data_IF_646456240052
#
_entry.id   IF_646456240052
#
_cell.length_a   1.000
_cell.length_b   1.000
_cell.length_c   1.000
_cell.angle_alpha   90.00
_cell.angle_beta   90.00
_cell.angle_gamma   90.00
#
_symmetry.space_group_name_H-M   'P 1'
#
loop_
_entity.id
_entity.type
_entity.pdbx_description
1 polymer ?
#
# COMPACT_ATOMS: atom_id res chain seq x y z
N UNK A 1 20.85 49.72 103.15
CA UNK A 1 19.87 49.68 104.05
C UNK A 1 19.10 49.66 103.37
N UNK A 2 17.63 49.15 103.72
CA UNK A 2 16.32 49.02 103.25
C UNK A 2 15.66 48.62 101.79
N UNK A 3 14.70 48.15 102.07
CA UNK A 3 13.96 47.28 100.94
C UNK A 3 12.95 48.15 100.10
N UNK A 4 12.23 47.34 98.73
CA UNK A 4 10.96 47.58 98.58
C UNK A 4 10.68 47.10 97.14
N UNK A 5 9.82 46.57 96.86
CA UNK A 5 8.95 45.52 95.69
C UNK A 5 8.31 46.69 95.11
N UNK A 6 7.81 46.56 93.51
CA UNK A 6 7.01 47.06 92.80
C UNK A 6 6.80 46.42 91.42
N UNK A 7 6.06 46.09 90.70
CA UNK A 7 6.18 45.60 89.89
C UNK A 7 5.46 46.55 88.37
N UNK A 8 5.99 46.88 86.91
CA UNK A 8 5.06 46.86 85.78
C UNK A 8 5.97 46.48 84.63
N UNK A 9 5.29 45.96 84.02
CA UNK A 9 5.37 45.46 82.74
C UNK A 9 5.64 46.47 81.59
N UNK A 10 6.49 46.15 80.48
CA UNK A 10 6.56 47.48 79.31
C UNK A 10 7.49 46.57 78.32
N UNK A 11 6.58 46.04 77.38
CA UNK A 11 7.44 45.17 76.42
C UNK A 11 7.12 46.08 75.52
N UNK A 12 8.13 46.14 74.50
CA UNK A 12 8.59 46.96 73.45
C UNK A 12 9.17 45.84 72.35
N UNK A 13 8.46 45.24 71.13
CA UNK A 13 8.84 44.29 70.79
C UNK A 13 9.64 45.32 69.47
N UNK A 14 10.85 44.13 68.79
CA UNK A 14 11.38 43.77 67.39
C UNK A 14 10.92 45.01 66.45
N UNK A 15 12.05 44.98 65.88
CA UNK A 15 12.56 45.65 64.64
C UNK A 15 12.29 44.69 63.86
N UNK A 16 11.13 44.96 62.88
CA UNK A 16 11.02 43.84 61.65
C UNK A 16 11.38 44.52 60.77
N UNK A 17 12.17 44.58 59.62
CA UNK A 17 12.36 45.13 58.48
C UNK A 17 12.15 43.83 57.66
N UNK A 18 11.00 44.06 57.53
CA UNK A 18 10.02 43.16 56.62
C UNK A 18 10.71 43.54 55.32
N UNK A 19 11.61 42.85 54.25
CA UNK A 19 12.12 43.57 53.02
C UNK A 19 10.79 42.82 52.09
N UNK A 20 10.34 43.91 51.80
CA UNK A 20 9.25 43.12 50.57
C UNK A 20 10.02 42.93 49.51
N UNK A 21 9.17 41.22 49.35
CA UNK A 21 9.45 40.47 48.73
C UNK A 21 9.32 41.07 47.28
N UNK A 22 10.60 41.49 46.59
CA UNK A 22 10.65 42.14 44.98
C UNK A 22 9.66 41.54 43.80
N UNK A 23 8.41 41.63 44.26
CA UNK A 23 6.99 41.16 43.59
C UNK A 23 6.86 41.67 41.77
N UNK A 24 8.12 42.41 41.76
CA UNK A 24 8.48 43.40 40.24
C UNK A 24 8.78 42.22 39.42
N UNK A 25 10.00 41.36 40.19
CA UNK A 25 10.98 40.93 39.34
C UNK A 25 10.75 39.65 38.73
N UNK A 26 9.48 38.76 39.44
CA UNK A 26 8.39 37.61 39.55
C UNK A 26 7.72 37.84 38.24
N UNK A 27 6.86 39.09 38.63
CA UNK A 27 6.08 39.45 37.30
C UNK A 27 6.73 39.87 36.34
N UNK A 28 7.55 40.47 36.11
CA UNK A 28 8.37 40.40 35.12
C UNK A 28 9.20 39.28 34.72
N UNK A 29 9.66 38.24 35.34
CA UNK A 29 9.34 36.92 34.32
C UNK A 29 8.10 36.43 33.56
N UNK A 30 6.73 36.43 34.44
CA UNK A 30 5.77 35.82 34.52
C UNK A 30 5.48 36.79 33.28
N UNK A 31 5.65 37.88 32.69
CA UNK A 31 4.96 38.80 31.58
C UNK A 31 6.08 38.34 30.33
N UNK A 32 7.37 38.07 30.52
CA UNK A 32 8.16 37.75 29.93
C UNK A 32 7.54 36.30 28.95
N UNK A 33 7.22 34.89 29.91
CA UNK A 33 7.02 34.00 29.77
C UNK A 33 5.67 33.88 28.93
N UNK A 34 4.93 34.67 29.43
CA UNK A 34 3.92 34.71 28.82
C UNK A 34 3.56 35.19 27.19
N UNK A 35 4.60 36.41 26.49
CA UNK A 35 4.83 36.82 25.63
C UNK A 35 5.86 35.87 24.87
N UNK A 36 6.88 35.04 25.19
CA UNK A 36 7.26 34.20 24.54
C UNK A 36 6.26 32.83 24.04
N UNK A 37 5.57 32.66 25.22
CA UNK A 37 4.47 31.21 24.75
C UNK A 37 3.36 31.88 23.69
N UNK A 38 3.24 33.30 23.69
CA UNK A 38 2.37 33.89 22.25
C UNK A 38 3.58 33.95 21.31
N UNK A 39 4.12 34.36 20.75
CA UNK A 39 4.93 34.04 20.31
C UNK A 39 5.37 32.91 19.27
N UNK A 40 5.44 31.93 20.47
CA UNK A 40 5.30 30.47 19.97
C UNK A 40 4.12 30.27 19.32
N UNK A 41 2.94 30.61 19.96
CA UNK A 41 2.05 30.19 19.15
C UNK A 41 1.77 30.77 18.02
N UNK A 42 2.11 32.32 17.67
CA UNK A 42 2.05 32.35 16.48
C UNK A 42 2.80 32.03 15.37
N UNK A 43 4.05 31.38 15.62
CA UNK A 43 5.02 31.15 14.67
C UNK A 43 3.90 29.43 14.31
N UNK A 44 3.72 28.72 15.05
CA UNK A 44 2.67 27.35 15.06
C UNK A 44 1.88 27.75 13.93
N UNK A 45 1.52 28.22 14.02
CA UNK A 45 0.01 29.09 13.57
C UNK A 45 0.01 29.53 11.66
N UNK A 46 1.54 30.21 11.47
CA UNK A 46 2.02 30.35 10.46
C UNK A 46 2.57 29.06 9.84
N UNK A 47 3.57 28.00 10.64
CA UNK A 47 3.66 27.08 10.24
C UNK A 47 2.67 25.93 9.67
N UNK A 48 1.60 25.98 9.75
CA UNK A 48 0.10 25.14 9.84
C UNK A 48 -0.32 25.66 9.20
N UNK A 49 -0.42 26.86 8.54
CA UNK A 49 -1.26 27.97 7.07
C UNK A 49 -0.04 26.79 6.42
N UNK A 50 1.02 27.47 6.22
CA UNK A 50 2.21 27.17 5.37
C UNK A 50 2.04 25.79 5.13
N UNK A 51 1.70 24.84 5.92
CA UNK A 51 1.70 23.23 5.52
C UNK A 51 0.17 22.44 5.11
N UNK A 52 -0.93 23.46 5.23
CA UNK A 52 -1.87 23.70 4.40
C UNK A 52 -2.03 24.25 3.43
N UNK A 53 -1.75 25.33 3.18
CA UNK A 53 -1.16 25.56 1.22
C UNK A 53 -0.47 24.90 0.67
N UNK A 54 0.61 24.05 1.72
CA UNK A 54 1.42 23.20 0.39
C UNK A 54 0.44 22.25 -0.12
N UNK A 55 0.07 21.13 1.16
CA UNK A 55 -1.10 19.94 0.87
C UNK A 55 -2.05 20.23 0.06
N UNK A 56 -2.67 21.64 -0.12
CA UNK A 56 -3.62 21.79 -0.97
C UNK A 56 -2.99 22.10 -2.70
N UNK A 57 -1.91 22.55 -2.71
CA UNK A 57 -0.95 22.87 -3.66
C UNK A 57 -0.56 21.49 -4.22
N UNK A 58 -0.47 20.41 -3.04
CA UNK A 58 -0.07 19.03 -3.61
C UNK A 58 -1.08 18.64 -4.31
N UNK A 59 -2.09 18.34 -3.42
CA UNK A 59 -3.97 17.55 -4.18
C UNK A 59 -4.38 18.37 -5.32
N UNK A 60 -3.97 19.65 -5.54
CA UNK A 60 -4.66 20.08 -7.14
C UNK A 60 -3.74 19.66 -8.17
N UNK A 61 -2.17 19.33 -7.94
CA UNK A 61 -1.32 18.72 -8.61
C UNK A 61 -1.52 17.21 -9.21
N UNK A 62 -1.74 16.43 -7.94
CA UNK A 62 -2.13 15.48 -8.25
C UNK A 62 -3.35 15.03 -8.65
N UNK A 63 -4.28 15.99 -8.64
CA UNK A 63 -5.51 15.78 -9.09
C UNK A 63 -5.89 16.17 -10.88
N UNK A 64 -4.66 16.94 -11.18
CA UNK A 64 -4.64 17.56 -12.49
C UNK A 64 -3.60 16.19 -12.93
N UNK A 65 -2.54 15.91 -12.62
CA UNK A 65 -1.59 14.50 -12.71
C UNK A 65 -2.67 13.51 -12.89
N UNK A 66 -3.62 13.03 -12.13
CA UNK A 66 -4.87 12.30 -12.76
C UNK A 66 -5.44 12.50 -14.09
N UNK A 67 -6.17 13.80 -13.97
CA UNK A 67 -6.50 13.85 -14.83
C UNK A 67 -5.84 13.45 -16.16
N UNK A 68 -4.86 14.11 -16.51
CA UNK A 68 -3.82 13.91 -17.89
C UNK A 68 -3.69 12.13 -18.22
N UNK A 69 -3.50 11.52 -17.30
CA UNK A 69 -3.03 10.07 -17.20
C UNK A 69 -4.34 9.40 -17.69
N UNK A 70 -5.45 10.21 -17.02
CA UNK A 70 -6.65 8.95 -17.39
C UNK A 70 -7.05 9.63 -18.89
N UNK A 71 -6.89 10.72 -19.59
CA UNK A 71 -7.30 10.78 -21.13
C UNK A 71 -5.97 10.17 -21.79
N UNK A 72 -4.90 10.00 -20.96
CA UNK A 72 -3.75 9.40 -22.09
C UNK A 72 -4.33 7.65 -21.87
N UNK A 73 -4.87 7.35 -20.83
CA UNK A 73 -5.53 5.91 -20.63
C UNK A 73 -5.91 5.38 -21.34
N UNK A 74 -7.61 6.47 -21.41
CA UNK A 74 -8.65 6.09 -22.91
C UNK A 74 -8.13 6.19 -23.72
N UNK A 75 -6.84 6.81 -24.29
CA UNK A 75 -6.40 7.06 -25.75
C UNK A 75 -6.30 5.85 -26.36
N UNK A 76 -5.17 5.33 -25.09
CA UNK A 76 -4.36 3.79 -25.38
C UNK A 76 -5.52 2.65 -25.22
N UNK A 77 -6.29 2.73 -24.42
CA UNK A 77 -7.65 1.83 -24.80
C UNK A 77 -8.15 1.75 -26.16
N UNK A 78 -8.76 3.06 -26.43
CA UNK A 78 -9.11 3.40 -27.79
C UNK A 78 -8.01 2.22 -29.36
N UNK A 79 -6.88 2.83 -28.87
CA UNK A 79 -6.21 2.06 -29.67
C UNK A 79 -5.92 0.51 -29.86
N UNK A 80 -5.89 0.32 -28.56
CA UNK A 80 -5.91 -1.29 -28.45
C UNK A 80 -6.82 -1.87 -28.68
N UNK A 81 -8.03 -1.55 -28.19
CA UNK A 81 -9.64 -2.11 -28.70
C UNK A 81 -9.64 -2.47 -30.11
N UNK A 82 -8.92 -0.86 -31.08
CA UNK A 82 -9.17 -1.38 -32.63
C UNK A 82 -8.35 -2.38 -33.03
N UNK A 83 -7.30 -2.51 -32.16
CA UNK A 83 -5.75 -3.33 -32.86
C UNK A 83 -5.97 -4.69 -32.38
N UNK A 84 -7.18 -5.01 -31.07
CA UNK A 84 -7.28 -6.38 -30.96
C UNK A 84 -9.08 -6.75 -31.72
N UNK A 85 -9.42 -5.81 -32.25
CA UNK A 85 -10.91 -6.07 -33.36
C UNK A 85 -9.99 -6.65 -34.78
N UNK A 86 -8.76 -6.41 -34.87
CA UNK A 86 -8.64 -6.35 -36.28
C UNK A 86 -7.45 -7.66 -36.48
N UNK A 87 -6.84 -8.17 -35.21
CA UNK A 87 -6.47 -9.17 -34.42
C UNK A 87 -7.35 -10.48 -34.66
N UNK A 88 -8.59 -10.12 -34.03
CA UNK A 88 -9.26 -11.16 -33.65
C UNK A 88 -10.32 -11.40 -35.69
N UNK A 89 -10.57 -10.29 -36.53
CA UNK A 89 -11.25 -10.44 -37.35
C UNK A 89 -9.84 -11.58 -38.35
N UNK A 90 -8.46 -11.10 -37.98
CA UNK A 90 -7.35 -11.83 -38.79
C UNK A 90 -7.87 -13.20 -38.40
N UNK A 91 -7.73 -13.76 -37.20
CA UNK A 91 -7.32 -15.40 -36.96
C UNK A 91 -8.71 -16.36 -37.16
N UNK A 92 -10.16 -15.10 -37.48
CA UNK A 92 -11.18 -16.05 -37.80
C UNK A 92 -11.50 -16.25 -38.71
N UNK A 93 -10.48 -15.16 -40.07
CA UNK A 93 -10.29 -15.99 -41.32
C UNK A 93 -9.28 -16.87 -41.78
N UNK A 94 -8.63 -17.20 -41.06
CA UNK A 94 -7.28 -17.93 -40.59
C UNK A 94 -8.11 -19.85 -40.41
N UNK A 95 -9.07 -19.33 -39.14
CA UNK A 95 -9.68 -20.24 -38.65
C UNK A 95 -10.51 -20.92 -40.12
N UNK A 96 -11.24 -20.25 -40.77
CA UNK A 96 -12.23 -21.22 -41.82
C UNK A 96 -11.50 -21.32 -42.97
N UNK A 97 -10.35 -21.20 -43.57
CA UNK A 97 -9.66 -21.79 -44.12
C UNK A 97 -8.64 -23.49 -43.66
N UNK A 98 -8.55 -23.31 -42.51
CA UNK A 98 -8.37 -24.75 -41.91
C UNK A 98 -9.10 -25.82 -41.76
N UNK A 99 -10.44 -24.90 -41.19
CA UNK A 99 -11.61 -26.02 -41.15
C UNK A 99 -11.81 -26.67 -42.57
N UNK A 100 -11.94 -26.85 -43.70
CA UNK A 100 -11.72 -26.15 -45.30
C UNK A 100 -10.89 -28.11 -45.56
N UNK A 101 -9.90 -28.27 -44.78
CA UNK A 101 -8.70 -28.98 -44.90
C UNK A 101 -8.77 -30.37 -44.63
N UNK A 102 -9.33 -30.09 -42.86
CA UNK A 102 -9.37 -30.87 -42.25
C UNK A 102 -10.80 -31.67 -42.70
N UNK A 103 -12.16 -31.46 -43.03
CA UNK A 103 -13.27 -32.46 -43.82
C UNK A 103 -12.95 -33.31 -44.60
N UNK A 104 -11.31 -33.21 -45.37
CA UNK A 104 -10.83 -33.73 -46.68
C UNK A 104 -10.01 -35.50 -45.93
N UNK A 105 -9.95 -35.67 -44.41
CA UNK A 105 -9.49 -36.69 -43.84
C UNK A 105 -9.53 -37.34 -42.80
N UNK A 106 -10.88 -37.47 -43.02
CA UNK A 106 -11.49 -38.41 -41.48
C UNK A 106 -11.97 -39.53 -42.01
N UNK A 107 -11.18 -40.40 -42.67
CA UNK A 107 -11.72 -42.07 -43.12
C UNK A 107 -11.12 -42.87 -42.47
N UNK A 108 -11.00 -43.45 -41.20
CA UNK A 108 -10.17 -44.44 -41.18
C UNK A 108 -10.36 -44.65 -39.48
N UNK A 109 -11.14 -45.42 -38.65
CA UNK A 109 -10.72 -45.65 -36.92
C UNK A 109 -10.05 -46.81 -36.65
N UNK A 110 -9.66 -46.58 -34.92
CA UNK A 110 -9.30 -47.77 -33.97
C UNK A 110 -8.42 -46.75 -33.23
N UNK A 111 -8.81 -47.54 -31.62
CA UNK A 111 -7.57 -47.44 -30.82
C UNK A 111 -8.07 -47.05 -29.68
N UNK A 112 -8.76 -48.02 -28.79
CA UNK A 112 -8.99 -47.75 -27.26
C UNK A 112 -7.55 -47.53 -26.32
N UNK A 113 -7.68 -47.26 -25.43
CA UNK A 113 -6.31 -47.27 -24.33
C UNK A 113 -6.52 -46.38 -23.04
N UNK A 114 -7.04 -46.51 -21.40
CA UNK A 114 -7.18 -45.90 -20.97
C UNK A 114 -5.95 -45.07 -20.22
N UNK A 115 -6.22 -44.36 -18.78
CA UNK A 115 -5.18 -44.52 -17.44
C UNK A 115 -4.10 -43.70 -17.77
N UNK A 116 -5.08 -42.57 -16.55
CA UNK A 116 -4.20 -41.66 -15.62
C UNK A 116 -2.64 -41.45 -14.95
N UNK A 117 -2.53 -40.71 -14.16
CA UNK A 117 -1.50 -40.11 -13.23
C UNK A 117 -0.29 -39.78 -13.59
N UNK A 118 0.30 -38.59 -14.12
CA UNK A 118 1.30 -38.68 -12.29
C UNK A 118 1.77 -36.81 -12.39
N UNK A 119 1.72 -36.43 -11.65
CA UNK A 119 2.50 -34.94 -11.46
C UNK A 119 3.77 -35.03 -11.43
N UNK A 120 4.06 -34.12 -12.59
CA UNK A 120 5.70 -34.00 -12.40
C UNK A 120 5.94 -32.47 -12.58
N UNK A 121 6.62 -32.18 -11.71
CA UNK A 121 7.15 -30.33 -11.17
C UNK A 121 7.81 -29.92 -12.64
N UNK A 122 7.35 -29.52 -13.39
CA UNK A 122 7.62 -29.47 -14.53
C UNK A 122 8.14 -27.41 -14.19
N UNK A 123 8.89 -27.05 -14.30
CA UNK A 123 8.65 -25.50 -13.50
C UNK A 123 8.90 -24.68 -15.82
N UNK A 124 7.17 -25.81 -15.70
CA UNK A 124 6.57 -25.46 -17.26
C UNK A 124 5.61 -23.77 -16.73
N UNK A 125 6.19 -22.90 -17.37
CA UNK A 125 5.53 -21.54 -17.34
C UNK A 125 4.36 -21.57 -16.71
N UNK A 126 3.82 -21.03 -15.91
CA UNK A 126 2.21 -21.04 -15.08
C UNK A 126 1.14 -20.65 -16.24
N UNK A 127 0.28 -22.06 -16.75
CA UNK A 127 -0.49 -21.71 -17.56
C UNK A 127 -1.94 -22.09 -17.22
N UNK A 128 -3.24 -20.99 -17.80
CA UNK A 128 -4.31 -21.22 -17.41
C UNK A 128 -4.20 -19.81 -16.52
N UNK A 129 -5.02 -19.74 -15.74
CA UNK A 129 -5.98 -18.39 -14.84
C UNK A 129 -4.21 -17.80 -14.19
N UNK A 130 -3.18 -18.16 -13.36
CA UNK A 130 -2.07 -18.18 -12.69
C UNK A 130 -1.05 -17.72 -13.86
N UNK A 131 -0.81 -17.71 -14.90
CA UNK A 131 0.04 -17.09 -15.88
C UNK A 131 -0.42 -16.04 -16.45
N UNK A 132 -2.07 -15.65 -16.73
CA UNK A 132 -2.50 -14.69 -16.94
C UNK A 132 -2.24 -13.57 -15.80
N UNK A 133 -2.34 -14.08 -14.64
CA UNK A 133 -2.14 -12.68 -13.03
C UNK A 133 -0.25 -13.18 -13.42
N UNK A 134 0.24 -13.83 -13.39
CA UNK A 134 1.65 -13.39 -13.19
C UNK A 134 2.08 -12.21 -14.47
N UNK A 135 2.18 -13.07 -15.63
CA UNK A 135 2.01 -11.78 -16.93
C UNK A 135 1.72 -10.54 -17.29
N UNK A 136 0.36 -10.02 -16.01
CA UNK A 136 -0.17 -8.81 -16.10
C UNK A 136 0.88 -8.25 -14.61
N UNK A 137 1.20 -8.85 -13.67
CA UNK A 137 2.11 -8.51 -12.87
C UNK A 137 3.31 -7.93 -13.59
N UNK A 138 3.88 -9.08 -14.27
CA UNK A 138 5.14 -8.88 -15.03
C UNK A 138 5.48 -7.20 -15.70
N UNK A 139 4.15 -7.31 -16.47
CA UNK A 139 4.10 -5.79 -17.35
C UNK A 139 3.91 -4.74 -16.49
N UNK A 140 3.68 -4.98 -15.41
CA UNK A 140 3.57 -3.17 -14.64
C UNK A 140 5.05 -2.79 -13.79
N UNK A 141 6.09 -4.15 -14.14
CA UNK A 141 7.21 -3.97 -13.20
C UNK A 141 8.28 -2.68 -13.29
N UNK A 142 8.63 -1.87 -12.38
CA UNK A 142 9.04 -0.56 -12.49
C UNK A 142 8.16 0.57 -12.92
N UNK A 143 6.58 0.29 -13.06
CA UNK A 143 5.54 1.17 -12.44
C UNK A 143 5.57 2.22 -11.01
N UNK A 144 5.12 3.03 -10.40
CA UNK A 144 5.30 4.13 -9.64
C UNK A 144 4.01 3.22 -8.43
N UNK A 145 4.66 3.35 -7.13
CA UNK A 145 4.17 3.22 -6.02
C UNK A 145 3.47 4.45 -5.73
N UNK A 146 1.93 4.54 -5.18
CA UNK A 146 1.95 5.69 -4.86
C UNK A 146 0.44 5.55 -4.13
N UNK A 147 0.17 5.52 -2.70
CA UNK A 147 -0.69 4.76 -1.84
C UNK A 147 -1.90 5.40 -2.28
N UNK A 148 -2.98 4.04 -2.37
CA UNK A 148 -4.66 4.61 -3.31
C UNK A 148 -4.39 4.54 -4.41
N UNK A 149 -3.51 4.36 -5.36
CA UNK A 149 -3.53 4.21 -6.36
C UNK A 149 -4.05 3.30 -7.21
N UNK A 150 -4.58 3.12 -8.69
CA UNK A 150 -5.55 1.46 -8.93
C UNK A 150 -5.21 1.14 -10.32
N UNK A 151 -3.87 1.69 -11.02
CA UNK A 151 -3.24 1.90 -12.50
C UNK A 151 -3.86 2.66 -13.48
N UNK A 152 -3.28 2.41 -14.65
CA UNK A 152 -2.84 1.39 -14.89
C UNK A 152 -1.16 2.00 -14.89
N UNK A 153 -0.67 3.03 -14.38
CA UNK A 153 0.55 3.21 -14.18
C UNK A 153 1.18 3.35 -12.51
N UNK A 154 0.47 3.24 -12.32
CA UNK A 154 0.56 3.25 -10.66
C UNK A 154 0.28 2.57 -9.37
N UNK A 155 0.38 2.34 -8.81
CA UNK A 155 -0.02 1.20 -7.76
C UNK A 155 0.49 1.39 -6.29
N UNK A 156 -1.12 0.88 -5.85
CA UNK A 156 -0.36 0.20 -4.52
C UNK A 156 -0.62 -0.91 -4.23
N UNK A 157 -0.06 -1.53 -2.96
CA UNK A 157 0.04 -3.07 -2.91
C UNK A 157 -1.28 -3.62 -3.40
N UNK A 158 -2.02 -3.30 -2.61
CA UNK A 158 -3.36 -4.02 -2.82
C UNK A 158 -4.36 -4.04 -3.78
N UNK A 159 -3.91 -2.86 -4.81
CA UNK A 159 -4.43 -2.60 -5.89
C UNK A 159 -3.95 -3.47 -7.20
N UNK A 160 -2.69 -3.36 -7.18
CA UNK A 160 -1.86 -4.42 -7.99
C UNK A 160 -2.28 -5.50 -8.24
N UNK A 161 -2.32 -6.33 -6.94
CA UNK A 161 -3.03 -7.38 -6.43
C UNK A 161 -3.95 -7.49 -7.01
N UNK A 162 -5.30 -6.55 -7.06
CA UNK A 162 -6.43 -6.90 -7.38
C UNK A 162 -6.84 -6.81 -8.50
N UNK A 163 -6.12 -5.78 -9.40
CA UNK A 163 -6.33 -5.71 -10.69
C UNK A 163 -5.33 -6.69 -11.80
N UNK A 164 -4.45 -7.54 -10.87
CA UNK A 164 -3.79 -8.70 -11.76
C UNK A 164 -4.90 -10.14 -11.24
N UNK A 165 -5.58 -10.32 -10.03
CA UNK A 165 -6.52 -11.28 -10.10
C UNK A 165 -7.59 -11.22 -10.75
N UNK A 166 -8.59 -9.74 -11.05
CA UNK A 166 -9.27 -9.23 -11.72
C UNK A 166 -9.14 -9.39 -13.40
N UNK A 167 -8.17 -10.35 -14.08
CA UNK A 167 -7.49 -10.70 -15.17
C UNK A 167 -8.22 -11.48 -15.19
N UNK A 168 -8.43 -12.81 -14.25
CA UNK A 168 -9.09 -13.94 -14.50
C UNK A 168 -10.31 -13.82 -13.57
N UNK A 169 -11.18 -13.37 -13.36
CA UNK A 169 -12.66 -12.90 -13.10
C UNK A 169 -12.53 -13.21 -11.54
N UNK A 170 -11.78 -12.74 -10.99
CA UNK A 170 -11.32 -12.97 -9.51
C UNK A 170 -11.29 -11.91 -8.92
N UNK A 171 -12.66 -11.04 -8.38
CA UNK A 171 -12.97 -10.20 -7.53
C UNK A 171 -12.13 -9.95 -5.84
N UNK A 172 -11.07 -9.15 -5.74
CA UNK A 172 -10.53 -9.19 -4.55
C UNK A 172 -10.99 -8.02 -4.11
N UNK A 173 -10.96 -7.95 -2.64
CA UNK A 173 -11.36 -6.69 -1.49
C UNK A 173 -10.24 -5.54 -2.24
N UNK A 174 -10.54 -4.46 -1.39
CA UNK A 174 -9.59 -2.48 -2.53
C UNK A 174 -8.30 -2.96 -1.50
N UNK A 175 -8.40 -3.37 -0.29
CA UNK A 175 -7.87 -2.87 1.20
C UNK A 175 -6.71 -4.78 0.89
N UNK A 176 -5.35 -4.39 1.53
CA UNK A 176 -4.05 -5.66 1.86
C UNK A 176 -5.17 -6.05 3.37
N UNK A 177 -5.91 -6.07 4.47
CA UNK A 177 -6.25 -6.40 5.32
C UNK A 177 -7.36 -7.43 4.84
N UNK A 178 -8.27 -7.27 4.17
CA UNK A 178 -9.48 -8.17 3.57
C UNK A 178 -9.12 -8.95 2.47
N UNK A 179 -7.66 -8.32 1.84
CA UNK A 179 -7.19 -10.22 0.90
C UNK A 179 -6.37 -11.15 1.59
N UNK A 180 -5.56 -10.17 2.75
CA UNK A 180 -4.51 -11.48 3.73
C UNK A 180 -5.85 -12.46 4.21
N UNK A 181 -7.34 -12.49 3.88
CA UNK A 181 -8.33 -13.34 4.16
C UNK A 181 -9.37 -13.85 3.69
N UNK A 182 -9.14 -13.00 1.80
CA UNK A 182 -10.37 -13.48 0.87
C UNK A 182 -10.41 -14.92 0.15
N UNK A 183 -9.15 -16.24 0.90
CA UNK A 183 -9.18 -17.01 0.02
C UNK A 183 -8.83 -18.27 1.49
N UNK A 184 -8.38 -19.29 0.52
CA UNK A 184 -8.17 -20.53 2.01
C UNK A 184 -6.07 -20.06 2.64
N UNK A 185 -6.38 -20.64 3.42
CA UNK A 185 -4.97 -19.74 3.99
C UNK A 185 -3.92 -21.45 3.99
N UNK A 186 -2.65 -20.70 3.35
CA UNK A 186 -1.73 -21.23 2.86
C UNK A 186 -0.65 -21.57 3.83
N UNK A 187 0.14 -22.55 4.57
CA UNK A 187 1.70 -22.43 4.75
C UNK A 187 2.73 -22.01 4.04
N UNK A 188 3.62 -20.86 4.57
CA UNK A 188 4.69 -20.83 3.64
C UNK A 188 5.84 -21.85 3.26
N UNK A 189 5.65 -23.06 3.81
CA UNK A 189 5.88 -24.53 3.54
C UNK A 189 5.62 -24.79 1.93
N UNK A 190 4.36 -24.68 1.82
CA UNK A 190 3.05 -25.02 1.02
C UNK A 190 2.74 -24.07 0.00
N UNK A 191 3.72 -23.20 -0.60
CA UNK A 191 3.39 -22.11 -1.42
C UNK A 191 3.36 -22.41 -2.80
N UNK A 192 2.88 -22.18 -3.62
CA UNK A 192 2.03 -21.94 -4.94
C UNK A 192 2.79 -20.72 -5.72
N UNK A 193 2.98 -21.07 -7.35
CA UNK A 193 3.01 -19.39 -7.92
C UNK A 193 1.62 -19.06 -7.84
N UNK A 194 1.05 -17.97 -7.74
CA UNK A 194 -0.09 -17.17 -7.51
C UNK A 194 -0.71 -16.96 -6.29
N UNK A 195 -0.28 -17.55 -5.32
CA UNK A 195 -0.79 -17.31 -4.00
C UNK A 195 -0.28 -15.80 -3.47
N UNK A 196 -1.41 -15.09 -2.90
CA UNK A 196 -0.86 -13.32 -2.29
C UNK A 196 -0.66 -13.78 -0.85
N UNK A 197 0.77 -13.27 -0.77
CA UNK A 197 1.30 -13.30 0.24
C UNK A 197 0.88 -12.15 1.46
N UNK A 198 1.25 -12.19 2.36
CA UNK A 198 1.05 -10.98 3.33
C UNK A 198 1.63 -10.48 4.20
N UNK A 199 2.20 -9.28 4.74
CA UNK A 199 2.71 -8.69 6.00
C UNK A 199 1.58 -8.25 7.14
N UNK A 200 2.24 -8.24 8.13
CA UNK A 200 1.13 -8.39 9.36
C UNK A 200 0.27 -9.49 10.09
N UNK A 201 -0.95 -10.11 10.40
CA UNK A 201 -1.69 -10.06 11.12
C UNK A 201 -2.77 -10.90 9.69
N UNK A 202 -3.20 -11.87 10.07
CA UNK A 202 -4.47 -12.09 8.99
C UNK A 202 -5.34 -11.53 9.64
N UNK A 203 -6.19 -10.44 8.69
CA UNK A 203 -7.44 -9.32 8.60
C UNK A 203 -7.45 -8.49 9.21
N UNK A 204 -5.54 -7.71 9.59
CA UNK A 204 -4.79 -6.63 9.34
C UNK A 204 -3.09 -6.50 9.28
N UNK A 205 -3.28 -7.07 7.83
CA UNK A 205 -2.54 -7.00 7.14
C UNK A 205 -2.22 -5.68 6.27
N UNK A 206 -1.04 -4.92 6.44
CA UNK A 206 -0.45 -3.80 6.17
C UNK A 206 0.32 -4.10 4.71
N UNK A 207 -0.01 -4.90 4.00
CA UNK A 207 1.17 -4.93 2.95
C UNK A 207 1.06 -6.80 2.28
N UNK A 208 0.76 -6.68 0.98
CA UNK A 208 0.49 -7.74 0.12
C UNK A 208 1.34 -7.54 -1.52
N UNK A 209 1.58 -9.19 -1.43
CA UNK A 209 2.19 -8.99 -2.68
C UNK A 209 1.93 -10.35 -3.36
N UNK A 210 1.87 -11.06 -4.76
CA UNK A 210 2.05 -12.08 -5.69
C UNK A 210 2.94 -13.37 -5.39
N UNK A 211 3.23 -14.46 -4.72
CA UNK A 211 4.48 -15.45 -4.82
C UNK A 211 4.05 -15.89 -6.55
N UNK A 212 5.55 -15.71 -7.06
CA UNK A 212 6.01 -16.04 -8.23
C UNK A 212 6.96 -17.23 -8.75
N UNK A 213 6.90 -18.19 -7.29
CA UNK A 213 7.92 -18.78 -7.35
C UNK A 213 9.33 -18.60 -6.87
N UNK A 214 10.25 -20.02 -6.49
CA UNK A 214 11.73 -19.41 -6.53
C UNK A 214 11.91 -18.83 -5.15
N UNK A 215 11.16 -18.92 -4.26
CA UNK A 215 11.05 -17.87 -3.05
C UNK A 215 11.40 -16.79 -3.46
N UNK A 216 10.50 -16.05 -4.62
CA UNK A 216 10.35 -14.97 -5.10
C UNK A 216 8.78 -14.38 -4.82
N UNK A 217 8.87 -12.75 -4.84
CA UNK A 217 6.87 -12.18 -4.75
C UNK A 217 7.19 -10.84 -5.53
N UNK A 218 6.60 -10.59 -5.71
CA UNK A 218 6.36 -9.34 -6.73
C UNK A 218 4.96 -8.09 -6.59
N UNK A 219 5.83 -7.22 -6.07
CA UNK A 219 4.82 -6.31 -5.12
C UNK A 219 4.86 -4.61 -5.58
N UNK A 220 3.79 -3.94 -5.76
CA UNK A 220 4.29 -2.68 -5.25
C UNK A 220 4.91 -2.38 -3.76
N UNK A 221 6.01 -1.72 -3.36
CA UNK A 221 6.66 -2.55 -2.54
C UNK A 221 6.21 -0.71 -1.74
N UNK A 222 7.02 0.21 -2.29
CA UNK A 222 6.58 1.87 -1.61
C UNK A 222 7.39 2.87 -2.39
N UNK A 223 7.14 4.08 -2.35
CA UNK A 223 7.48 5.04 -3.70
C UNK A 223 9.07 5.25 -4.00
N UNK A 224 9.95 4.51 -3.40
CA UNK A 224 11.39 5.05 -3.73
C UNK A 224 11.57 3.58 -4.61
N UNK A 225 10.91 2.47 -4.80
CA UNK A 225 11.02 1.05 -5.44
C UNK A 225 9.93 0.99 -6.46
N UNK A 226 9.04 1.34 -6.35
CA UNK A 226 7.69 1.20 -7.38
C UNK A 226 7.01 -0.59 -7.10
N UNK A 227 6.84 -1.20 -8.43
CA UNK A 227 6.41 -2.09 -8.55
C UNK A 227 7.94 -2.97 -8.93
N UNK A 228 8.05 -3.96 -7.90
CA UNK A 228 9.28 -4.42 -8.12
C UNK A 228 8.92 -6.46 -7.97
N UNK A 229 9.86 -6.86 -7.83
CA UNK A 229 10.56 -8.43 -7.74
C UNK A 229 11.20 -8.66 -6.49
N UNK A 230 10.89 -8.93 -5.54
CA UNK A 230 11.76 -9.38 -4.20
C UNK A 230 12.08 -10.72 -3.67
N UNK A 231 13.06 -10.82 -2.88
CA UNK A 231 12.99 -12.75 -2.48
C UNK A 231 12.52 -12.47 -0.97
N UNK A 232 11.67 -13.84 -0.50
CA UNK A 232 11.34 -14.02 0.63
C UNK A 232 12.50 -14.45 1.82
N UNK A 233 13.68 -14.56 1.46
CA UNK A 233 14.52 -14.32 2.45
C UNK A 233 15.22 -13.26 3.19
N UNK A 234 15.25 -12.47 2.46
CA UNK A 234 15.58 -11.05 2.47
C UNK A 234 14.27 -10.60 3.76
N UNK A 235 12.90 -10.45 3.21
CA UNK A 235 11.47 -9.92 4.00
C UNK A 235 10.69 -10.93 3.83
N UNK A 236 10.47 -12.04 5.16
CA UNK A 236 9.81 -13.19 4.84
C UNK A 236 8.41 -12.65 5.07
N UNK A 237 7.56 -12.95 4.26
CA UNK A 237 5.76 -13.45 4.56
C UNK A 237 5.20 -13.60 5.67
N UNK A 238 4.55 -13.04 6.61
CA UNK A 238 4.18 -13.23 7.74
C UNK A 238 2.94 -14.36 7.42
N UNK A 239 2.45 -14.70 6.51
CA UNK A 239 1.55 -15.64 6.02
C UNK A 239 0.90 -15.27 4.54
N UNK A 240 0.06 -16.52 3.89
CA UNK A 240 -0.25 -16.46 2.79
C UNK A 240 -1.91 -17.16 2.33
N UNK A 241 -2.85 -16.77 1.50
CA UNK A 241 -3.60 -17.07 0.83
C UNK A 241 -3.89 -17.82 -0.52
N UNK A 242 -4.58 -18.82 -0.88
CA UNK A 242 -4.81 -18.95 -1.92
C UNK A 242 -6.31 -18.99 -1.92
N UNK A 243 -6.39 -18.36 -4.06
CA UNK A 243 -7.56 -17.93 -4.59
C UNK A 243 -7.93 -18.60 -5.90
N UNK A 244 -6.80 -19.48 -6.50
CA UNK A 244 -7.20 -19.88 -7.72
C UNK A 244 -6.97 -21.48 -7.48
#
# INVERSE_FOLDING_TARGET
MAAAAGTANAAEPVTETIELPTLTADLSAQIAQSADATAQTADSYEARAQQDAAAVKAAKQAAKDQAEAEKKAEARKKAEAKAKAEREAAQERAARDSERTQLSTSSAPSGSGSSASQSSSSNSAPSGSVGTVISFLKAQLGDAYVMGASGPNAWDCSSLVQAAFKQVGVDLPRVSQAQSTAGTPVSLSNLQVGDILYWGGAGSAYHVGVYIGNGQYLDAANPGKGVVIQDLSGYPASGAVRVL
#
